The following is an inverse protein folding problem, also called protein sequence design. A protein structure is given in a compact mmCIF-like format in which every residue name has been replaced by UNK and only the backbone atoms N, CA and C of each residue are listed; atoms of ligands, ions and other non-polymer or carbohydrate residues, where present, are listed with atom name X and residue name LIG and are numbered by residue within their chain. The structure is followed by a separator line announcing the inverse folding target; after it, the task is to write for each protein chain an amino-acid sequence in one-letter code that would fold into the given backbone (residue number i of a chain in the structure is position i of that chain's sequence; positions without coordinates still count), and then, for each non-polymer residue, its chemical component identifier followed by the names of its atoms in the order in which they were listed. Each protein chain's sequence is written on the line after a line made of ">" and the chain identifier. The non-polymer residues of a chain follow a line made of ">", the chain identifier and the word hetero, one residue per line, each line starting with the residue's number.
data_IF_704573939353
#
_entry.id   IF_704573939353
#
_cell.length_a   1.000
_cell.length_b   1.000
_cell.length_c   1.000
_cell.angle_alpha   90.00
_cell.angle_beta   90.00
_cell.angle_gamma   90.00
#
_symmetry.space_group_name_H-M   'P 1'
#
loop_
_entity.id
_entity.type
_entity.pdbx_description
1 polymer ?
#
# COMPACT_ATOMS: atom_id res chain seq x y z
N UNK A 1 -0.06 -3.35 -19.70
CA UNK A 1 0.97 -3.89 -20.73
C UNK A 1 2.14 -3.79 -20.67
N UNK A 2 2.55 -2.31 -19.64
CA UNK A 2 3.97 -1.81 -19.62
C UNK A 2 4.64 -3.08 -18.34
N UNK A 3 3.98 -3.96 -17.19
CA UNK A 3 3.92 -4.36 -16.73
C UNK A 3 4.82 -6.22 -16.84
N UNK A 4 4.25 -6.58 -17.56
CA UNK A 4 4.62 -7.63 -18.48
C UNK A 4 6.13 -7.12 -18.89
N UNK A 5 6.58 -6.28 -19.87
CA UNK A 5 7.43 -5.68 -20.11
C UNK A 5 8.70 -5.86 -18.84
N UNK A 6 8.17 -5.57 -17.65
CA UNK A 6 9.00 -5.35 -16.34
C UNK A 6 9.72 -6.47 -16.30
N UNK A 7 8.48 -7.64 -16.35
CA UNK A 7 9.04 -9.11 -15.43
C UNK A 7 10.02 -9.54 -16.41
N UNK A 8 10.11 -9.50 -18.12
CA UNK A 8 11.06 -10.24 -18.60
C UNK A 8 12.01 -9.86 -18.38
N UNK A 9 12.92 -8.59 -17.95
CA UNK A 9 14.20 -8.01 -17.34
C UNK A 9 14.80 -8.26 -15.98
N UNK A 10 15.60 -8.58 -15.86
CA UNK A 10 16.43 -8.79 -14.71
C UNK A 10 17.70 -8.39 -14.91
N UNK A 11 18.30 -7.00 -14.22
CA UNK A 11 19.28 -6.34 -14.59
C UNK A 11 20.44 -6.84 -13.29
N UNK A 12 21.39 -7.73 -13.79
CA UNK A 12 22.68 -8.24 -12.31
C UNK A 12 23.01 -6.39 -11.57
N UNK A 13 22.75 -6.57 -10.16
CA UNK A 13 23.41 -5.59 -9.40
C UNK A 13 24.35 -6.41 -8.42
N UNK A 14 25.41 -6.29 -8.83
CA UNK A 14 26.32 -7.12 -7.74
C UNK A 14 26.17 -8.66 -7.87
N UNK A 15 26.33 -9.12 -6.82
CA UNK A 15 25.53 -10.70 -6.66
C UNK A 15 24.19 -10.94 -6.75
N UNK A 16 23.28 -9.84 -6.96
CA UNK A 16 22.26 -9.94 -7.07
C UNK A 16 21.57 -9.65 -8.44
N UNK A 17 20.41 -9.93 -8.38
CA UNK A 17 19.53 -9.36 -9.61
C UNK A 17 18.07 -8.54 -9.10
N UNK A 18 18.13 -7.62 -9.79
CA UNK A 18 17.10 -6.21 -9.64
C UNK A 18 15.56 -6.73 -10.45
N UNK A 19 14.89 -7.08 -10.74
CA UNK A 19 13.87 -6.72 -11.32
C UNK A 19 13.10 -6.23 -12.48
N UNK A 20 13.08 -5.61 -13.74
CA UNK A 20 12.88 -4.53 -14.52
C UNK A 20 11.22 -3.46 -13.83
N UNK A 21 10.48 -4.96 -12.84
CA UNK A 21 9.49 -3.99 -12.07
C UNK A 21 9.63 -2.74 -11.14
N UNK A 22 10.86 -3.40 -10.69
CA UNK A 22 11.16 -1.86 -9.85
C UNK A 22 11.23 -0.61 -9.97
N UNK A 23 11.59 -0.68 -11.27
CA UNK A 23 12.05 0.64 -12.51
C UNK A 23 11.04 1.08 -12.53
N UNK A 24 9.73 0.41 -12.86
CA UNK A 24 8.06 0.96 -13.74
C UNK A 24 7.55 0.82 -12.48
N UNK A 25 7.66 0.73 -11.42
CA UNK A 25 7.29 0.98 -10.03
C UNK A 25 7.63 2.41 -9.66
N UNK A 26 8.93 2.47 -9.30
CA UNK A 26 9.64 3.69 -9.04
C UNK A 26 9.36 4.85 -9.67
N UNK A 27 9.16 4.46 -11.28
CA UNK A 27 8.78 5.96 -12.22
C UNK A 27 7.71 6.12 -12.02
N UNK A 28 6.68 4.79 -11.57
CA UNK A 28 4.97 5.15 -11.43
C UNK A 28 4.83 6.17 -9.81
N UNK A 29 5.69 5.68 -8.63
CA UNK A 29 5.46 6.10 -7.68
C UNK A 29 6.27 7.59 -7.98
N UNK A 30 7.25 7.93 -8.81
CA UNK A 30 7.76 9.18 -8.93
C UNK A 30 7.10 10.19 -9.76
N UNK A 31 6.24 9.64 -10.98
CA UNK A 31 5.31 10.09 -11.58
C UNK A 31 4.19 10.62 -10.62
N UNK A 32 3.53 9.71 -10.06
CA UNK A 32 2.43 10.23 -9.13
C UNK A 32 2.84 11.56 -8.05
N UNK A 33 3.95 11.30 -7.68
CA UNK A 33 4.57 12.49 -6.66
C UNK A 33 5.01 13.49 -7.45
N UNK A 34 5.73 13.46 -8.34
CA UNK A 34 5.26 14.88 -9.38
C UNK A 34 4.24 15.49 -10.50
N UNK A 35 3.55 14.67 -10.11
CA UNK A 35 1.96 14.85 -10.38
C UNK A 35 1.30 15.88 -9.58
N UNK A 36 1.33 15.64 -8.27
CA UNK A 36 0.78 15.88 -7.15
C UNK A 36 0.93 17.71 -6.79
N UNK A 37 -0.17 18.24 -6.53
CA UNK A 37 -0.42 19.87 -7.20
C UNK A 37 0.13 20.06 -5.20
N UNK A 38 0.98 21.10 -5.50
CA UNK A 38 1.39 21.76 -3.77
C UNK A 38 2.94 20.78 -3.58
N UNK A 39 3.87 21.53 -2.60
CA UNK A 39 5.02 21.10 -1.50
C UNK A 39 4.30 20.50 -0.77
N UNK A 40 3.77 20.89 -0.45
CA UNK A 40 2.66 20.19 1.27
C UNK A 40 2.11 18.79 0.74
N UNK A 41 1.25 18.81 -0.51
CA UNK A 41 0.38 17.54 -0.64
C UNK A 41 1.67 16.41 -0.73
N UNK A 42 2.96 16.59 -1.74
CA UNK A 42 3.91 15.88 -1.78
C UNK A 42 5.09 15.63 -0.95
N UNK A 43 5.17 16.17 0.60
CA UNK A 43 5.35 15.98 1.64
C UNK A 43 4.91 14.74 2.17
N UNK A 44 3.26 15.21 2.30
CA UNK A 44 2.22 14.44 2.56
C UNK A 44 2.53 13.03 2.05
N UNK A 45 2.61 12.96 1.01
CA UNK A 45 2.94 11.78 -0.14
C UNK A 45 3.55 10.56 0.68
N UNK A 46 4.64 11.60 0.54
CA UNK A 46 5.92 11.26 0.85
C UNK A 46 6.06 10.30 2.67
N UNK A 47 5.43 11.06 3.34
CA UNK A 47 5.73 10.72 4.73
C UNK A 47 4.23 9.75 4.96
N UNK A 48 3.17 9.59 4.13
CA UNK A 48 2.18 8.25 4.54
C UNK A 48 2.93 7.09 3.47
N UNK A 49 3.72 7.76 2.55
CA UNK A 49 4.69 6.10 1.94
C UNK A 49 5.58 5.68 2.80
N UNK A 50 6.32 6.58 3.74
CA UNK A 50 7.58 6.16 4.62
C UNK A 50 7.07 5.65 6.10
N UNK A 51 5.59 5.79 6.11
CA UNK A 51 4.83 5.24 7.35
C UNK A 51 4.53 3.91 6.82
N UNK A 52 4.00 3.74 5.63
CA UNK A 52 3.43 2.36 5.08
C UNK A 52 4.94 1.57 4.87
N UNK A 53 5.54 2.04 4.69
CA UNK A 53 7.20 1.19 4.08
C UNK A 53 7.51 0.55 5.68
N UNK A 54 7.56 1.49 6.61
CA UNK A 54 7.73 1.19 8.14
C UNK A 54 6.78 0.12 8.81
N UNK A 55 5.48 0.04 8.22
CA UNK A 55 4.76 -0.74 9.15
C UNK A 55 4.88 -2.11 7.90
N UNK A 56 4.28 -2.19 6.93
CA UNK A 56 5.31 -3.40 6.00
C UNK A 56 6.48 -4.12 6.40
N UNK A 57 7.51 -3.19 6.73
CA UNK A 57 8.82 -3.66 7.22
C UNK A 57 8.41 -4.55 8.38
N UNK A 58 7.70 -3.97 9.21
CA UNK A 58 7.67 -3.97 10.54
C UNK A 58 7.01 -5.65 10.81
N UNK A 59 6.01 -5.40 9.77
CA UNK A 59 4.67 -6.81 9.72
C UNK A 59 5.59 -7.68 8.79
N UNK A 60 6.59 -7.59 8.42
CA UNK A 60 7.41 -8.39 7.88
C UNK A 60 8.54 -9.95 8.51
N UNK A 61 8.96 -8.43 9.34
CA UNK A 61 10.06 -9.17 10.47
C UNK A 61 8.82 -9.76 11.54
N UNK A 62 7.69 -9.44 11.90
CA UNK A 62 6.88 -9.97 12.87
C UNK A 62 6.12 -11.16 12.88
N UNK A 63 5.62 -11.04 11.88
CA UNK A 63 4.49 -11.85 11.20
C UNK A 63 5.14 -13.79 11.59
N UNK A 64 6.05 -13.71 10.86
CA UNK A 64 6.95 -14.96 11.47
C UNK A 64 6.98 -15.73 12.55
N UNK A 65 7.14 -14.77 13.80
CA UNK A 65 7.57 -14.82 15.04
C UNK A 65 6.11 -14.90 15.67
N UNK A 66 4.89 -14.15 15.24
CA UNK A 66 3.53 -14.35 15.78
C UNK A 66 2.21 -14.89 14.98
N UNK A 67 2.54 -16.12 14.45
CA UNK A 67 1.44 -16.86 13.70
C UNK A 67 0.18 -16.31 14.04
N UNK A 68 0.15 -16.27 15.34
CA UNK A 68 -1.97 -15.81 15.43
C UNK A 68 -2.13 -14.13 15.22
N UNK A 69 -1.48 -13.56 14.61
CA UNK A 69 -2.06 -12.53 13.46
C UNK A 69 -1.97 -12.68 12.29
N UNK A 70 -2.02 -13.75 11.94
CA UNK A 70 -2.15 -14.08 10.44
C UNK A 70 -3.72 -14.70 10.08
N UNK A 71 -4.59 -13.74 9.34
CA UNK A 71 -5.60 -14.25 9.13
C UNK A 71 -5.57 -15.57 7.95
N UNK A 72 -4.93 -15.01 6.97
CA UNK A 72 -4.77 -16.12 5.37
C UNK A 72 -3.39 -16.43 5.49
N UNK A 73 -2.67 -15.75 5.01
CA UNK A 73 -1.14 -15.85 5.21
C UNK A 73 -0.60 -14.51 5.41
N UNK A 74 0.51 -14.52 5.66
CA UNK A 74 1.48 -13.30 5.89
C UNK A 74 1.62 -12.04 5.17
N UNK A 75 1.28 -12.70 3.74
CA UNK A 75 1.27 -11.44 2.66
C UNK A 75 -0.14 -10.79 2.46
N UNK A 76 -1.24 -11.89 2.64
CA UNK A 76 -3.07 -11.12 3.08
C UNK A 76 -2.35 -10.34 3.77
N UNK A 77 -2.24 -10.46 5.10
CA UNK A 77 -2.41 -9.81 6.48
C UNK A 77 -1.70 -8.61 6.05
N UNK A 78 -0.13 -8.75 5.69
CA UNK A 78 0.40 -7.49 5.36
C UNK A 78 -0.27 -6.56 4.65
N UNK A 79 -0.96 -7.06 3.43
CA UNK A 79 -1.30 -6.30 2.09
C UNK A 79 -2.60 -5.65 2.63
N UNK A 80 -3.38 -6.54 3.27
CA UNK A 80 -4.83 -5.99 4.06
C UNK A 80 -4.37 -4.60 5.27
N UNK A 81 -3.65 -4.77 6.05
CA UNK A 81 -3.06 -4.04 7.15
C UNK A 81 -2.92 -2.75 6.01
N UNK A 82 -1.68 -2.28 5.53
CA UNK A 82 -0.98 -1.82 4.52
C UNK A 82 -2.25 -0.80 3.84
N UNK A 83 -2.97 -2.13 2.75
CA UNK A 83 -3.88 -1.21 2.14
C UNK A 83 -5.11 -0.33 3.29
N UNK A 84 -5.46 -0.91 4.51
CA UNK A 84 -6.17 -0.46 5.27
C UNK A 84 -5.86 1.15 5.70
N UNK A 85 -4.40 1.02 5.64
CA UNK A 85 -4.16 2.27 6.45
C UNK A 85 -3.81 3.40 5.25
N UNK A 86 -3.71 3.04 4.14
CA UNK A 86 -3.62 3.85 2.87
C UNK A 86 -4.87 4.45 2.34
N UNK A 87 -5.96 3.77 2.41
CA UNK A 87 -7.45 3.76 2.55
C UNK A 87 -8.14 4.88 3.51
N UNK A 88 -7.39 5.42 4.45
CA UNK A 88 -7.81 5.79 5.65
C UNK A 88 -7.25 7.12 5.49
N UNK A 89 -5.83 7.05 5.42
CA UNK A 89 -4.57 8.30 5.53
C UNK A 89 -5.16 9.18 3.72
N UNK A 90 -5.39 8.18 2.64
CA UNK A 90 -5.59 8.88 1.24
C UNK A 90 -6.71 9.04 0.61
N UNK A 91 -7.48 9.83 0.48
CA UNK A 91 -8.74 10.24 -0.53
C UNK A 91 -8.38 9.63 -2.12
N UNK A 92 -7.64 10.34 -2.77
CA UNK A 92 -7.04 9.68 -4.03
C UNK A 92 -6.55 8.81 -4.26
N UNK A 93 -7.41 8.03 -5.42
CA UNK A 93 -6.79 6.79 -5.86
C UNK A 93 -5.52 6.96 -6.41
N UNK A 94 -4.93 7.90 -7.31
CA UNK A 94 -3.57 8.14 -7.80
C UNK A 94 -3.22 8.44 -6.77
N UNK A 95 -3.42 9.03 -4.99
CA UNK A 95 -2.59 8.92 -4.74
C UNK A 95 -1.99 8.06 -3.69
N UNK A 96 -3.41 6.98 -3.42
CA UNK A 96 -3.23 5.59 -2.85
C UNK A 96 -2.05 4.80 -3.42
N UNK A 97 -2.28 4.81 -4.54
CA UNK A 97 -1.38 3.58 -5.57
C UNK A 97 0.02 4.05 -5.56
N UNK A 98 0.24 5.36 -5.36
CA UNK A 98 1.75 5.78 -5.51
C UNK A 98 2.36 5.83 -4.13
N UNK A 99 1.80 6.23 -2.55
CA UNK A 99 1.92 6.10 -1.31
C UNK A 99 2.04 4.49 -1.07
N UNK A 100 1.00 3.91 -1.96
CA UNK A 100 1.19 2.51 -1.14
C UNK A 100 2.75 1.84 -1.77
N UNK A 101 2.85 2.24 -3.19
CA UNK A 101 3.67 1.27 -4.28
C UNK A 101 4.76 2.20 -3.52
N UNK A 102 5.35 3.23 -3.25
CA UNK A 102 6.24 3.84 -2.44
C UNK A 102 6.57 3.16 -1.29
N UNK A 103 5.82 3.00 -0.40
CA UNK A 103 6.11 1.93 1.04
C UNK A 103 6.23 1.00 0.66
N UNK A 104 5.76 0.02 -0.07
CA UNK A 104 6.12 -1.47 -0.60
C UNK A 104 7.71 -1.46 -0.84
N UNK A 105 7.97 -0.56 -1.94
CA UNK A 105 9.32 -0.46 -2.52
C UNK A 105 10.02 0.06 -1.26
N UNK A 106 9.76 0.82 -0.95
CA UNK A 106 11.10 1.60 0.34
C UNK A 106 10.84 0.37 1.55
N UNK A 107 9.86 -0.32 2.35
CA UNK A 107 10.28 -1.38 2.74
C UNK A 107 10.71 -2.87 2.30
N UNK A 108 10.74 -3.17 1.17
CA UNK A 108 11.10 -4.26 0.43
C UNK A 108 12.75 -4.01 0.16
N UNK A 109 12.95 -2.66 -0.11
CA UNK A 109 14.70 -2.17 0.52
C UNK A 109 15.14 -2.28 1.81
N UNK A 110 14.41 -2.02 2.95
CA UNK A 110 14.61 -2.34 3.95
C UNK A 110 14.60 -3.32 4.58
N UNK A 111 13.99 -4.47 4.17
CA UNK A 111 13.83 -5.94 4.80
C UNK A 111 15.43 -6.10 3.53
N UNK A 112 15.75 -6.17 2.66
CA UNK A 112 16.52 -6.32 1.58
C UNK A 112 17.82 -5.94 2.87
N UNK A 113 17.81 -4.75 2.80
CA UNK A 113 19.52 -4.19 3.44
C UNK A 113 19.54 -4.77 4.70
N UNK A 114 18.43 -4.98 5.49
CA UNK A 114 18.74 -5.67 6.76
C UNK A 114 19.15 -7.30 7.02
N UNK A 115 18.85 -8.14 5.72
CA UNK A 115 19.12 -9.44 5.62
C UNK A 115 19.86 -9.88 4.43
N UNK A 116 20.99 -8.72 4.02
CA UNK A 116 22.01 -8.73 2.94
C UNK A 116 22.66 -9.98 2.47
N UNK A 117 23.13 -10.30 3.77
CA UNK A 117 23.84 -12.29 4.09
C UNK A 117 23.18 -13.27 3.76
N UNK A 118 22.09 -13.14 3.53
CA UNK A 118 21.34 -14.36 3.41
C UNK A 118 20.33 -14.17 2.70
N UNK A 119 20.44 -13.41 1.70
CA UNK A 119 20.00 -13.73 0.47
C UNK A 119 20.28 -13.52 -0.85
N UNK A 120 20.45 -15.04 -1.33
CA UNK A 120 20.46 -15.06 -2.65
C UNK A 120 19.66 -15.06 -3.68
N UNK A 121 18.83 -14.24 -3.08
CA UNK A 121 17.31 -13.64 -3.88
C UNK A 121 17.36 -12.67 -5.26
N UNK A 122 16.22 -12.58 -6.14
CA UNK A 122 16.30 -11.15 -7.14
C UNK A 122 15.08 -10.46 -6.35
N UNK A 123 15.62 -9.05 -6.04
CA UNK A 123 14.21 -7.70 -5.54
C UNK A 123 13.29 -7.90 -6.59
N UNK A 124 12.06 -7.69 -6.35
CA UNK A 124 11.14 -7.37 -6.47
C UNK A 124 10.56 -8.50 -7.65
N UNK A 125 10.85 -10.16 -7.41
CA UNK A 125 10.56 -11.34 -7.66
C UNK A 125 9.23 -11.33 -7.58
N UNK A 126 8.45 -12.71 -8.03
CA UNK A 126 6.80 -12.76 -7.83
C UNK A 126 6.21 -12.82 -6.92
N UNK A 127 6.52 -13.16 -5.71
CA UNK A 127 5.98 -12.83 -4.43
C UNK A 127 6.03 -11.29 -3.88
N UNK A 128 7.20 -10.38 -4.15
CA UNK A 128 6.75 -8.64 -4.01
C UNK A 128 5.68 -8.34 -4.92
N UNK A 129 5.52 -9.23 -6.26
CA UNK A 129 4.81 -8.73 -7.14
C UNK A 129 2.71 -8.92 -6.88
N UNK A 130 2.89 -10.21 -6.67
CA UNK A 130 1.50 -10.95 -5.79
C UNK A 130 1.09 -9.61 -5.02
N UNK A 131 2.14 -9.46 -3.37
CA UNK A 131 2.01 -8.62 -2.49
C UNK A 131 1.68 -7.30 -3.12
N UNK A 132 2.26 -7.41 -4.21
CA UNK A 132 1.93 -5.06 -4.66
C UNK A 132 0.35 -5.35 -5.15
N UNK A 133 0.22 -6.21 -5.62
CA UNK A 133 -1.19 -5.94 -6.64
C UNK A 133 -2.34 -6.71 -4.88
N UNK A 134 -1.97 -7.19 -4.29
CA UNK A 134 -3.02 -7.46 -3.13
C UNK A 134 -3.57 -6.74 -2.42
N UNK A 135 -2.05 -5.75 -2.16
CA UNK A 135 -2.59 -4.08 -1.67
C UNK A 135 -2.68 -3.53 -1.76
N UNK A 136 -2.86 -2.79 -3.56
CA UNK A 136 -3.46 -2.06 -4.41
C UNK A 136 -4.95 -2.64 -4.46
N UNK A 137 -5.31 -3.86 -4.21
CA UNK A 137 -6.29 -4.65 -4.43
C UNK A 137 -7.52 -4.02 -3.00
N UNK A 138 -6.86 -4.24 -2.02
CA UNK A 138 -7.00 -3.92 -0.28
C UNK A 138 -6.63 -2.66 -0.25
N UNK A 139 -6.07 -1.71 -0.43
CA UNK A 139 -6.66 0.06 -0.75
C UNK A 139 -7.39 0.56 -1.06
N UNK A 140 -7.81 -0.32 -2.47
CA UNK A 140 -9.10 0.34 -3.55
C UNK A 140 -10.21 0.04 -2.57
N UNK A 141 -10.21 -1.63 -2.28
CA UNK A 141 -11.46 -2.17 -1.92
C UNK A 141 -11.87 -1.46 -0.44
N UNK A 142 -11.05 -1.20 0.60
CA UNK A 142 -11.23 -0.85 1.67
C UNK A 142 -11.50 0.72 2.03
N UNK A 143 -11.08 1.41 0.78
CA UNK A 143 -11.13 2.80 -0.10
C UNK A 143 -13.04 3.34 0.20
N UNK A 144 -13.09 2.03 -0.77
CA UNK A 144 -14.79 2.00 -1.09
C UNK A 144 -15.59 1.19 -0.10
N UNK A 145 -15.30 0.56 0.92
CA UNK A 145 -15.90 -0.13 1.98
C UNK A 145 -16.13 1.64 3.29
N UNK A 146 -14.84 2.24 3.19
CA UNK A 146 -15.16 3.15 3.93
C UNK A 146 -16.05 5.01 3.10
N UNK A 147 -16.16 4.64 2.35
CA UNK A 147 -17.07 5.92 1.51
C UNK A 147 -17.93 5.59 1.86
N UNK A 148 -18.71 4.46 1.66
CA UNK A 148 -19.70 3.53 1.80
C UNK A 148 -20.46 3.64 3.01
N UNK A 149 -19.62 3.45 4.06
CA UNK A 149 -20.00 3.54 5.64
C UNK A 149 -20.34 4.98 5.50
N UNK A 150 -19.49 5.84 5.66
CA UNK A 150 -19.51 7.03 5.63
C UNK A 150 -20.99 7.54 5.55
N UNK A 151 -21.52 7.26 3.92
CA UNK A 151 -22.74 7.69 3.36
C UNK A 151 -23.64 7.02 4.31
N UNK A 152 -23.49 5.56 4.68
CA UNK A 152 -24.73 4.77 5.27
C UNK A 152 -24.85 5.17 6.67
N UNK A 153 -23.83 6.14 7.39
CA UNK A 153 -23.93 6.57 8.84
C UNK A 153 -24.41 7.87 8.60
N UNK A 154 -24.14 8.48 7.54
CA UNK A 154 -24.54 9.93 7.83
C UNK A 154 -26.21 10.20 7.25
N UNK A 155 -26.23 9.24 6.36
CA UNK A 155 -27.79 8.79 6.21
C UNK A 155 -29.02 8.47 7.27
N UNK A 156 -27.93 7.33 7.96
CA UNK A 156 -29.05 6.99 9.17
C UNK A 156 -28.89 8.15 10.42
N UNK A 157 -28.30 9.12 10.77
CA UNK A 157 -28.02 9.81 11.21
C UNK A 157 -29.34 11.41 11.04
N UNK A 158 -29.16 11.58 9.66
CA UNK A 158 -30.05 12.15 9.09
C UNK A 158 -31.88 11.91 9.57
N UNK A 159 -31.77 10.39 9.43
CA UNK A 159 -33.15 10.00 9.14
C UNK A 159 -33.55 9.76 10.71
N UNK A 160 -32.63 9.58 11.60
CA UNK A 160 -33.25 9.51 12.99
C UNK A 160 -33.36 11.18 13.52
N UNK A 161 -32.71 12.45 12.67
CA UNK A 161 -32.95 13.57 13.15
C UNK A 161 -34.08 14.38 12.60
N UNK A 162 -34.39 13.79 11.76
CA UNK A 162 -35.87 14.08 11.10
C UNK A 162 -37.42 13.45 11.41
N UNK A 163 -36.65 12.42 11.97
CA UNK A 163 -37.53 11.27 13.18
C UNK A 163 -38.26 12.17 13.98
N UNK A 164 -36.56 12.42 15.06
CA UNK A 164 -36.71 13.20 16.34
C UNK A 164 -37.64 14.31 16.15
N UNK A 165 -36.94 14.99 15.40
CA UNK A 165 -37.59 16.70 14.59
C UNK A 165 -39.76 16.19 14.87
N UNK A 166 -39.67 15.38 13.82
CA UNK A 166 -41.24 15.45 13.58
C UNK A 166 -42.16 15.03 15.03
N UNK A 167 -41.56 14.44 15.54
CA UNK A 167 -42.65 14.19 17.33
C UNK A 167 -42.65 15.51 17.84
N UNK A 168 -42.53 16.67 17.47
CA UNK A 168 -42.63 18.01 18.44
C UNK A 168 -43.69 19.04 17.71
N UNK A 169 -44.32 18.55 16.76
CA UNK A 169 -45.24 19.30 15.90
C UNK A 169 -46.64 18.73 16.74
#
# INVERSE_FOLDING_TARGET
>A
MGWLIGTAWSFPAGEQAVNGVMLVLTALAAAVLVRSPGVLLRLHLLSVGMLLASVHFFLRETLPLAPMLVVVTPECTSALLVGLIGAVLLRSPAAQIGSVTLGLLMGEAMSFYAHKEAWAGVIGGPAFQDGWWLTVYAVRGCSMVVVTLHRSVRSALRFLWSSLRGDKE
#
